data_IF_964484026657
#
_entry.id   IF_964484026657
#
_cell.length_a   1.000
_cell.length_b   1.000
_cell.length_c   1.000
_cell.angle_alpha   90.00
_cell.angle_beta   90.00
_cell.angle_gamma   90.00
#
_symmetry.space_group_name_H-M   'P 1'
#
loop_
_entity.id
_entity.type
_entity.pdbx_description
1 polymer ?
#
# COMPACT_ATOMS: atom_id res chain seq x y z
N UNK A 1 -27.88 1.86 11.16
CA UNK A 1 -27.82 3.74 11.72
C UNK A 1 -26.21 3.91 11.71
N UNK A 2 -26.26 5.26 11.04
CA UNK A 2 -24.99 5.89 11.36
C UNK A 2 -25.10 6.22 13.31
N UNK A 3 -23.87 5.68 14.07
CA UNK A 3 -23.38 5.87 15.24
C UNK A 3 -23.35 7.52 15.26
N UNK A 4 -24.09 8.02 16.32
CA UNK A 4 -24.41 9.47 16.84
C UNK A 4 -22.89 10.14 17.64
N UNK A 5 -21.95 11.03 17.48
CA UNK A 5 -20.80 11.34 17.35
C UNK A 5 -20.83 11.41 19.20
N UNK A 6 -19.86 11.14 19.79
CA UNK A 6 -19.80 11.77 21.12
C UNK A 6 -19.44 13.14 20.74
N UNK A 7 -19.93 13.74 22.02
CA UNK A 7 -19.61 15.46 22.05
C UNK A 7 -18.62 15.29 23.46
N UNK A 8 -17.28 15.13 22.40
CA UNK A 8 -16.19 14.91 23.50
C UNK A 8 -15.12 16.12 22.93
N UNK A 9 -15.88 17.19 21.81
CA UNK A 9 -15.14 18.29 21.37
C UNK A 9 -14.10 17.75 20.27
N UNK A 10 -14.00 16.40 19.90
CA UNK A 10 -12.92 15.86 18.93
C UNK A 10 -13.47 15.64 17.75
N UNK A 11 -12.72 16.07 16.49
CA UNK A 11 -13.54 15.48 15.51
C UNK A 11 -13.07 13.77 14.75
N UNK A 12 -14.21 13.87 14.04
CA UNK A 12 -13.81 12.17 13.56
C UNK A 12 -12.49 11.62 13.21
N UNK A 13 -11.97 12.33 12.73
CA UNK A 13 -10.62 12.43 12.37
C UNK A 13 -9.68 11.92 13.84
N UNK A 14 -9.52 12.62 14.71
CA UNK A 14 -8.97 12.88 16.21
C UNK A 14 -9.80 11.54 16.96
N UNK A 15 -10.70 11.10 16.94
CA UNK A 15 -11.01 9.68 17.48
C UNK A 15 -10.66 8.50 16.45
N UNK A 16 -10.96 8.68 15.35
CA UNK A 16 -10.11 7.79 14.80
C UNK A 16 -8.37 7.09 14.90
N UNK A 17 -7.56 8.52 14.87
CA UNK A 17 -6.57 8.37 15.55
C UNK A 17 -6.20 7.94 16.52
N UNK A 18 -6.53 8.38 17.51
CA UNK A 18 -6.81 7.93 19.12
C UNK A 18 -7.13 6.08 19.17
N UNK A 19 -8.31 6.06 18.25
CA UNK A 19 -8.26 4.68 18.47
C UNK A 19 -7.59 3.82 17.55
N UNK A 20 -7.11 3.83 16.97
CA UNK A 20 -5.77 3.71 15.72
C UNK A 20 -4.54 3.51 16.67
N UNK A 21 -3.57 4.33 17.61
CA UNK A 21 -2.96 4.35 18.36
C UNK A 21 -3.42 3.65 19.76
N UNK A 22 -4.47 3.79 20.07
CA UNK A 22 -4.56 2.38 21.29
C UNK A 22 -4.76 1.51 20.83
N UNK A 23 -5.07 1.05 19.77
CA UNK A 23 -4.41 -0.50 19.12
C UNK A 23 -3.11 -1.20 18.49
N UNK A 24 -1.80 0.01 19.02
CA UNK A 24 -0.94 -0.36 19.01
C UNK A 24 -0.61 0.13 17.36
N UNK A 25 -1.10 0.86 16.45
CA UNK A 25 -0.88 1.15 15.14
C UNK A 25 -0.97 2.37 15.43
N UNK A 26 0.42 2.92 14.19
CA UNK A 26 0.78 4.25 13.76
C UNK A 26 0.49 4.57 12.14
N UNK A 27 0.40 5.55 12.23
CA UNK A 27 -0.34 6.73 11.00
C UNK A 27 0.76 6.78 10.31
N UNK A 28 1.18 6.30 9.69
CA UNK A 28 2.08 6.66 8.19
C UNK A 28 1.37 7.53 7.43
N UNK A 29 1.78 8.57 6.87
CA UNK A 29 1.49 9.84 5.44
C UNK A 29 2.27 9.85 4.31
N UNK A 30 1.77 8.81 3.40
CA UNK A 30 2.78 9.24 2.43
C UNK A 30 2.18 10.41 1.11
N UNK A 31 3.29 10.55 0.46
CA UNK A 31 2.90 11.58 -1.29
C UNK A 31 2.95 11.19 -1.57
N UNK A 32 1.94 10.54 -2.78
CA UNK A 32 2.08 9.61 -4.05
C UNK A 32 2.05 10.98 -5.06
N UNK A 33 2.44 10.37 -5.81
CA UNK A 33 2.57 11.37 -7.03
C UNK A 33 0.99 11.52 -7.53
N UNK A 34 0.42 12.10 -8.19
CA UNK A 34 -0.65 12.36 -8.68
C UNK A 34 -1.16 11.17 -10.14
N UNK A 35 -1.76 10.11 -9.75
CA UNK A 35 -1.95 9.15 -11.00
C UNK A 35 -2.86 9.52 -12.22
N UNK A 36 -3.47 10.81 -12.14
CA UNK A 36 -4.09 11.74 -12.90
C UNK A 36 -3.11 12.86 -14.04
N UNK A 37 -2.45 12.47 -13.73
CA UNK A 37 -0.94 13.58 -14.39
C UNK A 37 -0.62 12.74 -15.58
N UNK A 38 -0.79 13.42 -16.72
CA UNK A 38 -0.77 12.65 -18.19
C UNK A 38 0.95 12.73 -18.17
N UNK A 39 1.60 13.42 -17.39
CA UNK A 39 3.17 13.27 -17.43
C UNK A 39 3.70 12.16 -16.60
N UNK A 40 2.87 12.39 -15.56
CA UNK A 40 3.56 10.94 -14.55
C UNK A 40 3.21 9.70 -15.23
N UNK A 41 1.76 9.74 -15.87
CA UNK A 41 1.50 8.45 -16.49
C UNK A 41 2.33 8.04 -17.67
N UNK A 42 2.80 8.79 -18.22
CA UNK A 42 3.70 8.60 -19.87
C UNK A 42 5.20 8.13 -19.07
N UNK A 43 5.87 8.78 -17.93
CA UNK A 43 7.31 8.51 -17.22
C UNK A 43 6.75 7.04 -16.40
N UNK A 44 5.58 6.62 -15.45
CA UNK A 44 5.51 5.72 -14.99
C UNK A 44 5.48 4.14 -16.11
N UNK A 45 4.32 4.61 -17.26
CA UNK A 45 4.30 3.53 -18.50
C UNK A 45 5.97 3.18 -19.18
N UNK A 46 7.02 3.95 -19.12
CA UNK A 46 8.42 4.23 -19.57
C UNK A 46 8.69 3.15 -18.65
N UNK A 47 8.91 3.74 -17.34
CA UNK A 47 9.60 2.82 -16.44
C UNK A 47 9.09 1.46 -16.44
N UNK A 48 8.11 0.78 -16.23
CA UNK A 48 7.48 -0.05 -16.18
C UNK A 48 7.85 -1.26 -17.06
N UNK A 49 8.04 -0.79 -18.34
CA UNK A 49 8.15 -1.26 -19.84
C UNK A 49 10.10 -1.37 -19.10
N UNK A 50 10.37 -0.80 -18.76
CA UNK A 50 12.24 -0.93 -18.51
C UNK A 50 12.07 -2.18 -17.09
N UNK A 51 11.03 -2.11 -16.68
CA UNK A 51 11.39 -2.69 -15.29
C UNK A 51 11.13 -4.59 -15.87
N UNK A 52 9.92 -4.32 -16.76
CA UNK A 52 9.42 -5.86 -17.23
C UNK A 52 10.68 -6.33 -18.61
N UNK A 53 11.54 -5.55 -18.79
CA UNK A 53 12.90 -6.04 -19.39
C UNK A 53 13.80 -5.83 -18.94
N UNK A 54 13.80 -5.58 -17.97
CA UNK A 54 15.11 -5.94 -16.70
C UNK A 54 15.51 -7.49 -16.33
N UNK A 55 16.31 -7.39 -17.21
CA UNK A 55 17.06 -9.86 -16.90
C UNK A 55 16.45 -10.51 -15.72
N UNK A 56 16.92 -9.19 -14.86
CA UNK A 56 17.21 -10.04 -13.16
C UNK A 56 15.77 -10.42 -12.12
N UNK A 57 14.52 -9.85 -13.20
CA UNK A 57 13.42 -10.33 -12.73
C UNK A 57 13.18 -12.09 -12.50
N UNK A 58 13.46 -12.24 -13.93
CA UNK A 58 13.87 -14.00 -13.60
C UNK A 58 14.64 -14.50 -12.57
N UNK A 59 15.29 -14.65 -12.17
CA UNK A 59 16.59 -14.35 -11.17
C UNK A 59 16.04 -14.73 -10.22
N UNK A 60 15.48 -12.87 -9.48
CA UNK A 60 14.64 -12.59 -8.51
C UNK A 60 13.42 -13.24 -7.96
N UNK A 61 12.37 -13.74 -8.51
CA UNK A 61 11.59 -14.71 -8.76
C UNK A 61 11.98 -16.18 -8.14
N UNK A 62 12.88 -16.82 -9.46
CA UNK A 62 13.03 -18.05 -8.68
C UNK A 62 14.05 -17.88 -7.20
N UNK A 63 14.52 -17.10 -6.91
CA UNK A 63 15.33 -17.04 -5.94
C UNK A 63 14.07 -16.86 -4.88
N UNK A 64 13.12 -16.16 -4.84
CA UNK A 64 12.39 -16.35 -4.14
C UNK A 64 10.99 -17.31 -3.25
N UNK A 65 10.61 -17.90 -4.90
CA UNK A 65 10.58 -19.48 -5.12
C UNK A 65 11.00 -20.59 -4.28
N UNK A 66 12.29 -20.64 -4.38
CA UNK A 66 13.69 -21.61 -3.45
C UNK A 66 13.21 -21.57 -2.58
N UNK A 67 12.81 -20.09 -1.74
CA UNK A 67 13.31 -19.90 -0.26
C UNK A 67 11.66 -20.07 0.20
N UNK A 68 10.79 -19.74 -0.10
CA UNK A 68 9.51 -20.00 0.47
C UNK A 68 8.59 -21.24 0.39
N UNK A 69 8.80 -21.69 1.51
CA UNK A 69 7.94 -22.27 1.90
C UNK A 69 6.45 -22.10 2.73
N UNK A 70 6.02 -21.92 1.32
CA UNK A 70 4.40 -21.45 1.37
C UNK A 70 3.70 -23.32 1.23
N UNK A 71 2.46 -23.17 2.19
CA UNK A 71 1.94 -24.58 1.57
C UNK A 71 0.91 -23.94 0.48
N UNK A 72 0.72 -25.16 -0.79
CA UNK A 72 -0.28 -24.77 -1.90
C UNK A 72 -1.38 -24.59 -1.54
N UNK A 73 -1.99 -23.56 -2.37
CA UNK A 73 -3.55 -23.47 -1.87
C UNK A 73 -4.52 -24.41 -2.04
N UNK A 74 -4.94 -24.35 -0.76
CA UNK A 74 -6.15 -25.93 -1.20
C UNK A 74 -7.47 -25.22 -2.06
N UNK A 75 -7.79 -25.65 -3.20
CA UNK A 75 -9.20 -25.24 -3.42
C UNK A 75 -9.95 -25.53 -3.13
#
# INVERSE_FOLDING_TARGET
MPRPALKDGLSKQARYRAAKKAAGLKEIRLWVPDPKNPEFLARLKRDMDAIRRSPGEADDIAFIEAITDWPPYEE
#
